data_IF_209880617995
#
_entry.id   IF_209880617995
#
_cell.length_a   1.000
_cell.length_b   1.000
_cell.length_c   1.000
_cell.angle_alpha   90.00
_cell.angle_beta   90.00
_cell.angle_gamma   90.00
#
_symmetry.space_group_name_H-M   'P 1'
#
loop_
_entity.id
_entity.type
_entity.pdbx_description
1 polymer ?
#
# COMPACT_ATOMS: atom_id res chain seq x y z
N UNK A 1 -1.59 22.95 -90.46
CA UNK A 1 -1.83 22.18 -89.53
C UNK A 1 -1.09 21.32 -88.96
N UNK A 2 -1.07 21.33 -87.89
CA UNK A 2 -0.24 20.56 -86.65
C UNK A 2 -0.72 21.19 -85.90
N UNK A 3 -1.98 20.18 -85.16
CA UNK A 3 -2.72 20.39 -83.43
C UNK A 3 -1.84 19.57 -82.30
N UNK A 4 -0.79 20.23 -81.73
CA UNK A 4 -0.41 19.65 -80.47
C UNK A 4 -1.41 19.03 -79.21
N UNK A 5 -1.28 17.76 -79.35
CA UNK A 5 -2.67 17.61 -77.70
C UNK A 5 -1.50 17.64 -76.89
N UNK A 6 -2.49 18.20 -75.51
CA UNK A 6 -1.97 18.67 -74.55
C UNK A 6 -3.07 17.35 -73.49
N UNK A 7 -1.85 16.33 -73.04
CA UNK A 7 -2.62 15.33 -72.07
C UNK A 7 -2.27 15.79 -70.93
N UNK A 8 -3.32 15.94 -70.30
CA UNK A 8 -3.81 16.13 -68.77
C UNK A 8 -3.55 14.98 -68.25
N UNK A 9 -3.02 14.59 -67.23
CA UNK A 9 -2.80 13.17 -66.15
C UNK A 9 -3.45 14.16 -65.04
N UNK A 10 -4.46 12.66 -65.12
CA UNK A 10 -5.40 13.25 -63.61
C UNK A 10 -4.49 12.28 -62.86
N UNK A 11 -4.32 12.78 -61.49
CA UNK A 11 -3.77 11.86 -60.32
C UNK A 11 -4.74 11.71 -59.27
N UNK A 12 -5.12 10.57 -59.53
CA UNK A 12 -6.27 9.97 -58.22
C UNK A 12 -5.26 10.06 -56.71
N UNK A 13 -5.82 10.97 -56.01
CA UNK A 13 -5.20 11.35 -54.48
C UNK A 13 -6.50 9.90 -53.71
N UNK A 14 -5.91 8.71 -53.36
CA UNK A 14 -6.90 8.20 -52.59
C UNK A 14 -6.20 8.42 -51.09
N UNK A 15 -6.68 9.06 -50.53
CA UNK A 15 -6.91 9.29 -49.30
C UNK A 15 -7.63 8.20 -48.84
N UNK A 16 -6.80 7.06 -47.96
CA UNK A 16 -7.65 5.77 -46.91
C UNK A 16 -7.50 6.51 -46.07
N UNK A 17 -8.84 6.86 -45.31
CA UNK A 17 -9.06 7.25 -43.90
C UNK A 17 -9.38 6.24 -43.17
N UNK A 18 -8.40 6.18 -42.31
CA UNK A 18 -7.91 5.25 -41.40
C UNK A 18 -9.19 5.50 -40.35
N UNK A 19 -9.99 5.19 -40.01
CA UNK A 19 -10.95 5.30 -39.15
C UNK A 19 -10.15 4.45 -37.91
N UNK A 20 -9.92 5.59 -37.05
CA UNK A 20 -8.96 5.20 -36.01
C UNK A 20 -10.35 4.71 -35.12
N UNK A 21 -10.84 3.87 -34.73
CA UNK A 21 -11.36 2.86 -33.80
C UNK A 21 -10.59 3.54 -32.84
N UNK A 22 -10.85 4.34 -32.02
CA UNK A 22 -10.47 4.64 -30.63
C UNK A 22 -11.22 3.48 -29.64
N UNK A 23 -10.22 2.27 -29.00
CA UNK A 23 -11.24 1.27 -28.45
C UNK A 23 -12.08 2.60 -27.23
N UNK A 24 -12.90 1.88 -27.12
CA UNK A 24 -13.39 2.15 -26.06
C UNK A 24 -12.86 2.07 -24.77
N UNK A 25 -12.39 2.65 -24.07
CA UNK A 25 -12.01 2.47 -22.84
C UNK A 25 -13.39 1.75 -22.05
N UNK A 26 -13.14 0.20 -22.05
CA UNK A 26 -14.22 -0.15 -21.10
C UNK A 26 -13.97 0.05 -19.37
N UNK A 27 -14.96 0.58 -18.65
CA UNK A 27 -14.98 1.09 -17.84
C UNK A 27 -15.02 0.23 -16.43
N UNK A 28 -13.57 -1.13 -16.89
CA UNK A 28 -13.35 -2.33 -15.87
C UNK A 28 -12.66 -2.34 -14.65
N UNK A 29 -12.16 -0.68 -14.38
CA UNK A 29 -11.41 0.12 -13.14
C UNK A 29 -12.23 1.12 -12.63
N UNK A 30 -13.39 1.24 -12.93
CA UNK A 30 -14.07 2.51 -12.41
C UNK A 30 -15.40 2.34 -11.52
N UNK A 31 -15.61 3.30 -10.95
CA UNK A 31 -16.54 2.27 -9.86
C UNK A 31 -18.34 2.94 -10.88
N UNK A 32 -18.39 1.92 -10.96
CA UNK A 32 -20.10 2.29 -11.77
C UNK A 32 -21.01 3.43 -11.47
N UNK A 33 -21.77 3.30 -12.52
CA UNK A 33 -23.04 4.59 -12.04
C UNK A 33 -23.74 4.30 -10.79
N UNK A 34 -24.21 5.25 -9.95
CA UNK A 34 -24.68 5.15 -8.98
C UNK A 34 -25.96 4.26 -8.73
N UNK A 35 -26.77 4.44 -10.21
CA UNK A 35 -28.18 3.80 -10.62
C UNK A 35 -28.41 3.23 -11.01
N UNK A 36 -27.57 1.90 -11.07
CA UNK A 36 -27.70 0.08 -11.14
C UNK A 36 -27.17 -0.68 -10.46
N UNK A 37 -27.35 -0.50 -8.87
CA UNK A 37 -26.72 -1.26 -7.80
C UNK A 37 -27.80 -1.79 -7.17
N UNK A 38 -27.71 -3.60 -7.25
CA UNK A 38 -28.31 -4.06 -6.23
C UNK A 38 -27.48 -4.50 -4.98
N UNK A 39 -26.25 -3.54 -4.75
CA UNK A 39 -25.76 -3.75 -3.76
C UNK A 39 -24.75 -2.18 -3.13
N UNK A 40 -24.67 -2.37 -1.83
CA UNK A 40 -23.92 -0.80 -1.55
C UNK A 40 -22.64 -1.38 -1.94
N UNK A 41 -21.55 -0.20 -2.68
CA UNK A 41 -20.54 0.17 -2.78
C UNK A 41 -19.87 0.94 -1.44
N UNK A 42 -18.85 0.76 -0.97
CA UNK A 42 -18.52 1.34 0.46
C UNK A 42 -18.35 2.80 0.16
N UNK A 43 -18.66 3.61 1.01
CA UNK A 43 -18.15 5.04 0.75
C UNK A 43 -16.72 5.67 0.85
N UNK A 44 -16.41 6.79 0.75
CA UNK A 44 -14.93 7.28 0.85
C UNK A 44 -14.87 6.68 2.18
N UNK A 45 -15.61 7.12 3.32
CA UNK A 45 -15.32 7.60 4.88
C UNK A 45 -15.16 5.58 5.50
N UNK A 46 -15.98 4.98 4.80
CA UNK A 46 -16.06 3.37 5.05
C UNK A 46 -14.90 2.70 4.52
N UNK A 47 -14.33 3.39 3.10
CA UNK A 47 -12.78 2.64 2.63
C UNK A 47 -11.41 3.25 3.61
N UNK A 48 -11.97 4.69 4.18
CA UNK A 48 -10.88 4.85 4.84
C UNK A 48 -10.59 4.42 6.05
N UNK A 49 -11.97 3.80 6.88
CA UNK A 49 -11.71 2.76 7.96
C UNK A 49 -11.46 1.86 7.69
N UNK A 50 -11.87 1.15 6.64
CA UNK A 50 -11.51 -0.40 6.17
C UNK A 50 -9.94 -0.26 6.01
N UNK A 51 -9.40 1.09 5.41
CA UNK A 51 -7.95 0.72 5.46
C UNK A 51 -7.11 0.71 6.73
N UNK A 52 -7.59 1.60 7.68
CA UNK A 52 -7.17 1.96 8.96
C UNK A 52 -6.91 0.69 9.83
N UNK A 53 -8.51 -0.38 9.55
CA UNK A 53 -8.75 -1.38 10.44
C UNK A 53 -7.84 -2.23 9.90
N UNK A 54 -6.98 -2.12 8.50
CA UNK A 54 -5.76 -3.27 7.98
C UNK A 54 -4.64 -3.11 8.56
N UNK A 55 -4.41 -1.21 8.53
CA UNK A 55 -3.04 -0.79 8.79
C UNK A 55 -2.98 -1.24 11.17
N UNK A 56 -4.21 -1.36 11.75
CA UNK A 56 -4.34 -1.06 12.85
C UNK A 56 -3.75 -3.01 13.34
N UNK A 57 -4.35 -3.75 12.39
CA UNK A 57 -3.98 -5.70 12.09
C UNK A 57 -2.78 -5.53 11.60
N UNK A 58 -2.40 -4.99 10.64
CA UNK A 58 -1.24 -5.49 9.78
C UNK A 58 0.11 -5.08 10.81
N UNK A 59 0.96 -6.38 10.67
CA UNK A 59 2.34 -5.99 11.57
C UNK A 59 3.62 -5.88 10.46
N UNK A 60 3.41 -5.82 9.13
CA UNK A 60 4.37 -6.10 8.23
C UNK A 60 3.53 -5.40 6.67
N UNK A 61 4.76 -4.29 6.57
CA UNK A 61 3.90 -4.14 4.64
C UNK A 61 4.69 -3.56 3.98
N UNK A 62 4.57 -3.47 2.58
CA UNK A 62 6.21 -3.51 1.88
C UNK A 62 6.67 -2.26 1.54
N UNK A 63 7.92 -1.81 1.86
CA UNK A 63 8.42 -0.38 1.55
C UNK A 63 8.48 -0.54 0.06
N UNK A 64 8.12 0.76 -0.68
CA UNK A 64 8.94 0.80 -2.00
C UNK A 64 9.69 2.08 -2.62
N UNK A 65 10.51 1.96 -2.68
CA UNK A 65 11.35 3.21 -2.89
C UNK A 65 12.47 2.57 -4.69
N UNK A 66 12.91 3.76 -5.29
CA UNK A 66 13.64 3.51 -6.53
C UNK A 66 15.38 3.52 -5.95
N UNK A 67 16.22 2.73 -6.38
CA UNK A 67 17.60 3.30 -6.70
C UNK A 67 17.54 4.47 -7.21
N UNK A 68 18.84 5.08 -6.60
CA UNK A 68 19.11 6.92 -6.95
C UNK A 68 20.00 6.90 -7.92
N UNK A 69 19.63 7.54 -8.50
CA UNK A 69 20.29 7.83 -9.75
C UNK A 69 21.56 8.18 -9.69
N UNK A 70 22.67 7.77 -10.43
CA UNK A 70 24.44 8.18 -9.97
C UNK A 70 25.01 9.43 -10.07
N UNK A 71 24.50 10.26 -9.35
CA UNK A 71 24.95 11.78 -9.40
C UNK A 71 26.16 11.40 -9.79
N UNK A 72 26.91 12.87 -10.33
CA UNK A 72 28.13 12.79 -10.88
C UNK A 72 28.81 13.13 -10.13
N UNK A 73 28.26 13.90 -8.78
CA UNK A 73 29.08 14.69 -7.72
C UNK A 73 29.01 13.89 -6.14
N UNK A 74 28.53 12.34 -6.26
CA UNK A 74 28.13 12.01 -5.05
C UNK A 74 29.80 11.62 -4.60
N UNK A 75 30.38 11.59 -3.13
CA UNK A 75 31.33 11.58 -2.77
C UNK A 75 31.38 9.89 -2.16
N UNK A 76 33.07 9.77 -3.05
CA UNK A 76 33.50 8.20 -3.32
C UNK A 76 33.35 7.90 -1.57
N UNK A 77 33.16 8.04 -0.78
CA UNK A 77 32.53 6.99 0.15
C UNK A 77 30.85 6.47 0.26
N UNK A 78 29.99 7.02 -0.52
CA UNK A 78 28.67 6.23 -0.99
C UNK A 78 28.46 5.58 -2.35
N UNK A 79 29.68 5.85 -3.52
CA UNK A 79 30.44 4.96 -4.08
C UNK A 79 30.87 3.13 -3.26
N UNK A 80 31.86 3.34 -1.94
CA UNK A 80 32.09 2.30 -1.59
C UNK A 80 31.35 1.63 -1.09
N UNK A 81 29.90 1.90 -0.38
CA UNK A 81 29.42 1.16 0.08
C UNK A 81 28.30 0.58 -1.09
N UNK A 82 28.18 0.69 -1.65
CA UNK A 82 26.87 0.32 -2.76
C UNK A 82 28.27 -0.58 -3.99
N UNK A 83 29.27 -0.44 -4.00
CA UNK A 83 30.34 -1.61 -4.81
C UNK A 83 30.56 -3.03 -3.38
N UNK A 84 30.03 -2.39 -1.94
CA UNK A 84 30.25 -3.56 -0.53
C UNK A 84 29.02 -3.83 -1.03
N UNK A 85 27.78 -4.03 -1.87
CA UNK A 85 26.71 -4.71 -1.54
C UNK A 85 26.71 -5.12 -3.14
N UNK A 86 27.01 -5.39 -4.03
CA UNK A 86 27.23 -5.88 -5.29
C UNK A 86 26.64 -5.40 -5.84
N UNK A 87 25.57 -4.24 -5.92
CA UNK A 87 24.89 -3.48 -6.64
C UNK A 87 25.00 -3.42 -8.44
N UNK A 88 23.95 -4.02 -9.34
CA UNK A 88 24.20 -4.16 -10.57
C UNK A 88 24.63 -2.74 -10.99
N UNK A 89 24.97 -2.46 -12.39
CA UNK A 89 25.04 -1.52 -13.14
C UNK A 89 23.91 -1.68 -13.85
N UNK A 90 22.97 -0.16 -14.07
CA UNK A 90 21.65 0.17 -14.64
C UNK A 90 20.75 -0.30 -13.99
N UNK A 91 20.46 -0.13 -12.69
CA UNK A 91 19.49 -0.32 -11.95
C UNK A 91 18.93 1.32 -11.28
N UNK A 92 19.51 1.99 -11.75
CA UNK A 92 19.24 4.07 -11.68
C UNK A 92 17.72 4.04 -12.03
N UNK A 93 17.21 4.65 -10.68
CA UNK A 93 15.37 5.10 -10.85
C UNK A 93 14.83 3.24 -10.95
N UNK A 94 15.43 2.58 -11.19
CA UNK A 94 14.16 1.10 -11.25
C UNK A 94 14.08 0.96 -9.72
N UNK A 95 13.09 0.46 -9.52
CA UNK A 95 11.79 0.24 -8.03
C UNK A 95 12.30 -0.56 -7.61
N UNK A 96 12.46 -0.91 -6.08
CA UNK A 96 12.58 -2.22 -5.10
C UNK A 96 11.70 -2.16 -3.96
N UNK A 97 10.49 -3.48 -4.11
CA UNK A 97 9.91 -3.48 -2.64
C UNK A 97 10.11 -4.60 -1.98
N UNK A 98 10.81 -4.09 -0.62
CA UNK A 98 11.18 -5.17 0.68
C UNK A 98 9.92 -4.99 1.61
N UNK A 99 9.31 -6.31 2.13
CA UNK A 99 9.35 -6.62 3.61
C UNK A 99 9.64 -5.64 4.42
N UNK A 100 8.61 -4.39 5.26
CA UNK A 100 8.89 -3.57 6.76
C UNK A 100 8.53 -4.16 8.11
N UNK A 101 8.80 -4.07 9.23
CA UNK A 101 7.92 -4.14 10.30
C UNK A 101 7.33 -2.59 10.14
N UNK A 102 5.88 -2.65 10.60
CA UNK A 102 5.26 -1.79 10.62
C UNK A 102 4.01 -1.40 12.19
N UNK A 103 3.65 -1.08 12.67
CA UNK A 103 2.71 -0.34 13.64
C UNK A 103 2.27 0.48 14.30
N UNK A 104 0.77 0.37 14.24
CA UNK A 104 -0.20 1.81 14.24
C UNK A 104 0.15 2.08 16.04
N UNK A 105 0.81 2.66 16.15
CA UNK A 105 1.62 2.73 17.34
C UNK A 105 1.31 4.39 17.96
N UNK A 106 0.68 4.89 17.00
CA UNK A 106 0.29 7.27 17.47
C UNK A 106 -1.06 6.85 17.02
N UNK A 107 -1.58 7.58 17.31
CA UNK A 107 -3.18 7.97 17.62
C UNK A 107 -3.54 9.02 15.73
N UNK A 108 -2.63 9.16 14.95
CA UNK A 108 -2.85 10.06 13.92
C UNK A 108 -2.57 9.78 12.56
N UNK A 109 -2.68 8.56 12.49
CA UNK A 109 -2.90 7.20 11.70
C UNK A 109 -1.60 7.00 10.78
N UNK A 110 -0.76 7.59 11.19
CA UNK A 110 0.66 7.47 10.54
C UNK A 110 1.73 5.91 11.34
N UNK A 111 1.82 4.97 10.20
CA UNK A 111 2.35 3.90 10.65
C UNK A 111 3.33 4.25 11.53
N UNK A 112 4.14 3.84 12.66
CA UNK A 112 5.44 3.70 13.37
C UNK A 112 6.46 2.87 12.16
N UNK A 113 7.33 2.85 11.90
CA UNK A 113 8.44 1.50 11.55
C UNK A 113 9.59 1.71 12.31
N UNK A 114 10.32 0.42 12.26
CA UNK A 114 11.35 0.49 12.84
C UNK A 114 12.76 0.29 11.74
N UNK A 115 13.28 1.25 11.57
CA UNK A 115 13.81 1.82 10.34
C UNK A 115 15.61 0.99 10.63
N UNK A 116 15.72 0.15 9.99
CA UNK A 116 17.18 -0.68 9.89
C UNK A 116 18.19 -0.01 8.72
N UNK A 117 19.07 0.44 9.36
CA UNK A 117 19.98 1.57 7.91
C UNK A 117 20.58 0.76 6.92
N UNK A 118 20.78 -0.99 7.25
CA UNK A 118 20.69 -1.67 6.17
C UNK A 118 19.95 -2.35 5.15
N UNK A 119 19.19 -2.26 5.51
CA UNK A 119 17.92 -2.14 4.65
C UNK A 119 17.20 -1.34 3.14
N UNK A 120 17.61 -1.76 2.39
CA UNK A 120 17.56 -1.24 1.04
C UNK A 120 16.93 0.16 0.79
N UNK A 121 15.71 -0.02 1.11
CA UNK A 121 14.15 1.00 1.09
C UNK A 121 14.94 2.48 2.17
N UNK A 122 15.14 2.39 3.31
CA UNK A 122 15.65 3.52 4.00
C UNK A 122 16.89 3.89 3.37
N UNK A 123 17.87 2.89 2.87
CA UNK A 123 19.12 3.73 2.24
C UNK A 123 18.67 4.39 0.96
N UNK A 124 17.80 4.40 0.10
CA UNK A 124 17.43 4.71 -1.18
C UNK A 124 16.49 5.81 -0.66
N UNK A 125 15.64 6.01 0.44
CA UNK A 125 15.28 7.45 0.69
C UNK A 125 15.92 8.11 1.64
N UNK A 126 17.31 7.58 2.25
CA UNK A 126 17.84 8.90 2.45
C UNK A 126 18.61 8.94 1.19
N UNK A 127 18.81 8.79 0.50
CA UNK A 127 19.80 9.34 -0.85
C UNK A 127 18.59 9.68 -1.84
N UNK A 128 17.66 10.13 -1.52
CA UNK A 128 16.50 11.14 -2.03
C UNK A 128 15.04 10.46 -2.75
N UNK A 129 15.15 9.22 -2.67
CA UNK A 129 13.98 8.56 -3.45
C UNK A 129 12.83 8.43 -2.54
N UNK A 130 11.43 8.80 -3.31
CA UNK A 130 11.00 9.00 -2.56
C UNK A 130 10.27 7.59 -2.51
N UNK A 131 9.31 7.19 -1.21
CA UNK A 131 8.86 6.16 -0.56
C UNK A 131 7.17 6.18 -0.30
N UNK A 132 6.73 4.50 -1.01
CA UNK A 132 5.38 4.35 -0.24
C UNK A 132 5.34 3.32 0.76
N UNK A 133 4.41 2.80 1.28
CA UNK A 133 4.12 1.30 2.09
C UNK A 133 2.66 0.85 1.70
N UNK A 134 2.96 -0.26 0.66
CA UNK A 134 1.87 -0.94 0.51
C UNK A 134 1.58 -2.06 1.44
N UNK A 135 0.23 -2.17 1.65
CA UNK A 135 -0.15 -2.75 3.03
C UNK A 135 -1.24 -3.47 2.39
N UNK A 136 -1.57 -5.02 2.91
CA UNK A 136 -2.87 -5.96 2.38
C UNK A 136 -3.42 -6.45 3.37
N UNK A 137 -4.82 -6.52 2.93
CA UNK A 137 -5.27 -7.93 3.73
C UNK A 137 -5.16 -9.14 3.66
N UNK A 138 -4.32 -10.01 4.81
CA UNK A 138 -4.54 -11.20 4.59
C UNK A 138 -4.74 -12.14 5.65
N UNK A 139 -6.00 -12.51 5.85
CA UNK A 139 -6.13 -13.54 7.02
C UNK A 139 -6.03 -14.38 7.12
N UNK A 140 -5.72 -15.22 8.29
CA UNK A 140 -4.97 -16.43 8.16
C UNK A 140 -5.43 -17.07 7.35
N UNK A 141 -4.74 -17.94 6.26
CA UNK A 141 -5.14 -18.94 5.63
C UNK A 141 -5.58 -20.58 5.83
N UNK A 142 -6.68 -20.70 5.60
CA UNK A 142 -7.32 -22.07 5.99
C UNK A 142 -7.14 -22.87 4.71
N UNK A 143 -6.52 -23.70 4.46
CA UNK A 143 -6.70 -24.80 3.23
C UNK A 143 -7.67 -25.28 3.58
N UNK A 144 -8.65 -25.88 4.64
CA UNK A 144 -9.26 -26.58 4.38
C UNK A 144 -11.08 -26.43 4.02
N UNK A 145 -11.33 -26.97 3.37
CA UNK A 145 -13.15 -26.66 2.66
C UNK A 145 -13.34 -27.74 3.68
N UNK A 146 -14.13 -26.70 4.91
CA UNK A 146 -14.58 -27.97 5.65
C UNK A 146 -16.18 -27.77 5.47
N UNK A 147 -16.41 -28.59 4.92
CA UNK A 147 -17.87 -28.84 4.59
C UNK A 147 -18.69 -29.44 5.90
N UNK A 148 -18.17 -29.76 6.92
CA UNK A 148 -19.02 -29.63 8.50
C UNK A 148 -18.72 -28.58 8.86
N UNK A 149 -18.05 -27.69 8.76
CA UNK A 149 -18.21 -26.35 9.69
C UNK A 149 -19.53 -26.05 10.04
N UNK A 150 -19.93 -26.26 11.26
CA UNK A 150 -21.30 -25.57 12.31
C UNK A 150 -21.97 -24.51 10.84
N UNK A 151 -23.41 -25.03 10.64
CA UNK A 151 -24.74 -24.03 10.69
C UNK A 151 -24.60 -22.75 11.53
N UNK A 152 -23.66 -22.27 12.28
CA UNK A 152 -23.08 -21.30 13.35
C UNK A 152 -22.08 -20.13 12.62
N UNK A 153 -21.50 -20.58 11.18
CA UNK A 153 -20.84 -19.49 10.36
C UNK A 153 -21.90 -18.56 10.09
N UNK A 154 -21.95 -17.28 10.72
CA UNK A 154 -23.32 -16.28 10.34
C UNK A 154 -22.68 -15.99 8.87
N UNK A 155 -24.25 -16.12 8.26
CA UNK A 155 -24.83 -16.07 6.76
C UNK A 155 -23.51 -14.90 6.20
N UNK A 156 -22.91 -13.87 6.63
CA UNK A 156 -22.42 -12.93 6.17
C UNK A 156 -20.52 -13.36 5.70
N UNK A 157 -20.06 -14.53 6.42
CA UNK A 157 -19.10 -15.18 5.55
C UNK A 157 -18.74 -15.92 4.18
N UNK A 158 -19.13 -14.46 2.99
CA UNK A 158 -18.46 -14.69 1.82
C UNK A 158 -17.86 -16.63 1.82
N UNK A 159 -18.25 -17.21 1.86
CA UNK A 159 -17.63 -18.61 1.56
C UNK A 159 -17.21 -18.79 -0.35
N UNK A 160 -16.04 -17.54 -0.55
CA UNK A 160 -15.57 -17.64 -1.83
C UNK A 160 -13.81 -18.24 -1.74
N UNK A 161 -13.45 -18.80 -2.34
CA UNK A 161 -11.92 -19.28 -1.99
C UNK A 161 -11.04 -18.14 -1.94
N UNK A 162 -10.23 -18.28 -1.08
CA UNK A 162 -9.39 -17.17 -0.42
C UNK A 162 -8.42 -16.65 -1.42
N UNK A 163 -9.01 -15.62 -2.59
CA UNK A 163 -8.52 -15.20 -3.81
C UNK A 163 -7.19 -14.39 -2.99
N UNK A 164 -6.20 -14.37 -2.84
CA UNK A 164 -5.34 -12.54 -2.26
C UNK A 164 -5.32 -11.55 -3.12
N UNK A 165 -5.46 -11.81 -4.33
CA UNK A 165 -5.97 -10.65 -5.24
C UNK A 165 -7.02 -9.98 -5.37
N UNK A 166 -8.45 -10.54 -4.65
CA UNK A 166 -9.78 -9.87 -4.61
C UNK A 166 -9.97 -9.69 -3.41
N UNK A 167 -9.27 -9.65 -1.93
CA UNK A 167 -9.20 -9.16 -0.81
C UNK A 167 -8.48 -7.46 -1.12
N UNK A 168 -8.84 -6.73 -0.12
CA UNK A 168 -8.67 -5.38 0.01
C UNK A 168 -7.13 -4.92 0.54
N UNK A 169 -6.44 -4.14 -0.06
CA UNK A 169 -5.15 -3.17 0.08
C UNK A 169 -5.20 -2.09 -0.37
N UNK A 170 -3.72 -1.48 0.60
CA UNK A 170 -3.76 0.04 -0.02
C UNK A 170 -2.50 0.57 -0.55
N UNK A 171 -2.00 1.71 -0.47
CA UNK A 171 -0.92 2.49 -0.70
C UNK A 171 -0.44 3.39 0.11
N UNK A 172 -0.37 3.87 0.99
CA UNK A 172 0.21 5.24 1.54
C UNK A 172 1.21 5.63 0.41
N UNK A 173 1.49 7.04 0.51
CA UNK A 173 2.93 7.54 -0.05
C UNK A 173 3.15 8.89 0.70
N UNK A 174 3.89 9.47 1.41
CA UNK A 174 4.54 10.66 2.15
C UNK A 174 6.20 10.06 2.31
N UNK A 175 6.12 10.29 3.49
CA UNK A 175 7.90 10.49 3.80
C UNK A 175 8.22 10.13 5.22
N UNK A 176 9.26 9.57 5.70
CA UNK A 176 9.93 9.36 6.66
C UNK A 176 10.11 10.70 8.05
N UNK A 177 9.95 10.65 9.00
CA UNK A 177 10.32 12.03 9.97
C UNK A 177 10.76 10.91 11.76
N UNK A 178 11.92 11.41 11.90
CA UNK A 178 12.16 11.18 13.06
C UNK A 178 11.45 10.93 14.37
N UNK A 179 10.95 9.94 14.93
CA UNK A 179 10.36 10.72 16.06
C UNK A 179 10.92 11.27 17.30
N UNK A 180 10.15 12.10 17.40
CA UNK A 180 10.84 13.15 18.53
C UNK A 180 10.43 12.20 19.86
N UNK A 181 11.31 12.83 20.77
CA UNK A 181 11.67 12.34 22.29
C UNK A 181 9.84 12.30 22.91
N UNK A 182 9.15 13.58 22.92
CA UNK A 182 8.24 13.42 23.09
C UNK A 182 6.72 12.39 22.65
N UNK A 183 6.61 12.83 21.47
CA UNK A 183 5.78 11.84 20.83
C UNK A 183 6.32 10.37 21.39
N UNK A 184 7.22 9.84 21.25
CA UNK A 184 7.86 8.13 21.17
C UNK A 184 7.45 8.41 22.67
N UNK A 185 7.44 9.06 23.56
CA UNK A 185 6.97 8.18 25.53
C UNK A 185 5.66 8.82 25.50
N UNK A 186 5.10 9.87 25.00
CA UNK A 186 3.78 10.05 25.06
C UNK A 186 2.70 8.67 25.11
N UNK A 187 3.68 8.08 23.47
CA UNK A 187 2.65 7.25 22.57
C UNK A 187 3.07 5.76 22.91
N UNK A 188 3.96 5.66 23.86
CA UNK A 188 4.66 4.27 24.54
C UNK A 188 5.00 3.55 22.91
N UNK A 189 5.52 4.01 22.56
CA UNK A 189 6.09 3.80 20.80
C UNK A 189 6.55 2.33 20.79
N UNK A 190 7.71 2.62 21.73
CA UNK A 190 8.60 0.80 21.73
C UNK A 190 7.69 0.02 22.66
N UNK A 191 6.97 0.30 23.34
CA UNK A 191 5.98 -0.92 24.63
C UNK A 191 4.67 -1.31 23.03
N UNK A 192 4.46 -0.31 22.47
CA UNK A 192 3.48 -0.46 21.57
C UNK A 192 3.60 -1.91 20.64
N UNK A 193 5.00 -1.16 19.73
CA UNK A 193 5.46 -1.89 18.51
C UNK A 193 6.31 -3.24 19.51
N UNK A 194 6.75 -3.70 20.38
CA UNK A 194 7.55 -4.71 20.98
C UNK A 194 6.27 -5.67 21.28
N UNK A 195 4.64 -5.18 21.38
CA UNK A 195 3.74 -6.25 21.36
C UNK A 195 3.22 -6.57 20.13
N UNK A 196 3.92 -5.80 19.33
CA UNK A 196 2.99 -6.36 17.77
C UNK A 196 4.13 -7.17 17.33
N UNK A 197 5.59 -6.94 17.87
CA UNK A 197 6.41 -7.46 17.02
C UNK A 197 7.32 -7.95 18.46
N UNK A 198 7.54 -9.33 19.15
CA UNK A 198 8.05 -9.37 20.33
C UNK A 198 9.42 -9.93 20.09
N UNK A 199 9.70 -10.24 18.63
CA UNK A 199 10.83 -10.82 18.19
C UNK A 199 11.79 -9.53 17.86
N UNK A 200 11.54 -8.60 17.38
CA UNK A 200 12.13 -7.02 17.38
C UNK A 200 12.94 -6.41 18.72
N UNK A 201 12.76 -7.37 19.65
CA UNK A 201 13.61 -7.10 20.65
C UNK A 201 14.93 -7.13 20.64
N UNK A 202 15.47 -8.27 19.78
CA UNK A 202 16.87 -8.00 19.62
C UNK A 202 17.55 -6.97 18.53
N UNK A 203 16.71 -6.46 17.79
CA UNK A 203 16.74 -5.38 16.85
C UNK A 203 16.55 -3.65 17.93
N UNK A 204 16.18 -3.76 18.51
CA UNK A 204 15.80 -2.17 18.91
C UNK A 204 17.01 -1.09 19.18
N UNK A 205 16.14 0.00 18.96
CA UNK A 205 17.39 1.35 18.67
C UNK A 205 18.29 0.83 20.32
N UNK A 206 19.94 1.50 20.27
CA UNK A 206 20.68 1.35 21.13
C UNK A 206 21.45 -0.46 21.42
N UNK A 207 21.03 -1.02 20.27
CA UNK A 207 21.91 -2.24 20.01
C UNK A 207 23.06 -1.82 19.84
N UNK A 208 24.58 -2.52 19.48
CA UNK A 208 25.90 -2.63 18.95
C UNK A 208 25.78 -3.48 17.81
N UNK A 209 24.97 -4.17 17.05
CA UNK A 209 24.79 -4.86 15.66
C UNK A 209 24.43 -4.28 14.45
N UNK A 210 23.57 -3.51 14.60
CA UNK A 210 22.99 -2.71 13.46
C UNK A 210 22.02 -0.96 13.97
N UNK A 211 22.60 -0.47 13.55
CA UNK A 211 21.93 0.90 13.57
C UNK A 211 20.05 0.90 13.01
N UNK A 212 19.20 1.14 14.15
CA UNK A 212 18.00 0.94 14.34
C UNK A 212 17.50 2.15 14.41
N UNK A 213 16.14 2.99 14.04
CA UNK A 213 15.53 3.54 15.14
C UNK A 213 13.96 3.53 14.72
N UNK A 214 13.37 4.40 15.55
CA UNK A 214 11.59 4.32 15.43
C UNK A 214 11.55 5.66 14.59
N UNK A 215 10.98 5.43 13.27
CA UNK A 215 10.36 6.30 12.40
C UNK A 215 9.11 6.49 12.31
N UNK A 216 8.15 7.81 11.59
CA UNK A 216 6.95 7.91 11.17
C UNK A 216 6.64 8.18 9.85
N UNK A 217 6.04 6.94 9.42
CA UNK A 217 5.45 7.15 7.76
C UNK A 217 4.32 7.81 8.09
N UNK A 218 4.74 9.95 7.80
CA UNK A 218 3.56 11.14 7.67
C UNK A 218 2.63 10.30 6.86
N UNK A 219 1.89 10.41 6.66
CA UNK A 219 0.71 9.80 5.32
C UNK A 219 0.03 11.07 4.96
N UNK A 220 0.78 11.63 3.38
CA UNK A 220 0.70 12.34 2.47
C UNK A 220 -0.77 12.24 1.43
N UNK A 221 -0.65 10.72 0.88
CA UNK A 221 -1.79 10.14 -0.16
C UNK A 221 -2.17 8.91 0.83
N UNK A 222 -3.21 8.58 0.25
CA UNK A 222 -3.75 7.37 0.09
C UNK A 222 -4.39 6.97 -1.12
N UNK A 223 -4.04 5.45 -1.98
CA UNK A 223 -4.78 4.83 -2.50
C UNK A 223 -5.74 4.05 -2.17
N UNK A 224 -6.46 3.40 -2.38
CA UNK A 224 -7.57 2.15 -1.83
C UNK A 224 -7.81 0.98 -3.16
N UNK A 225 -7.78 0.10 -2.52
CA UNK A 225 -8.07 -1.33 -3.56
C UNK A 225 -8.81 -1.85 -2.55
N UNK A 226 -10.37 -2.03 -2.59
CA UNK A 226 -11.23 -2.89 -2.01
C UNK A 226 -11.55 -4.19 -2.61
N UNK A 227 -10.98 -4.51 -3.95
CA UNK A 227 -11.27 -6.00 -4.21
C UNK A 227 -11.83 -5.79 -5.40
N UNK A 228 -12.20 -7.05 -6.18
CA UNK A 228 -12.42 -7.04 -7.24
C UNK A 228 -13.93 -7.13 -7.53
N UNK A 229 -14.43 -6.77 -8.97
CA UNK A 229 -15.65 -6.32 -9.21
C UNK A 229 -16.64 -5.46 -8.97
N UNK A 230 -17.62 -5.30 -9.55
CA UNK A 230 -18.80 -4.41 -9.11
C UNK A 230 -19.06 -3.60 -7.85
N UNK A 231 -18.41 -4.12 -6.94
CA UNK A 231 -19.39 -4.28 -5.76
C UNK A 231 -17.70 -3.31 -4.63
N UNK A 232 -16.42 -3.17 -4.91
CA UNK A 232 -15.93 -2.14 -4.17
C UNK A 232 -15.18 -1.09 -4.80
N UNK A 233 -14.84 -0.05 -3.72
CA UNK A 233 -14.49 1.11 -4.13
C UNK A 233 -12.72 0.90 -4.82
N UNK A 234 -12.55 0.98 -5.58
CA UNK A 234 -11.63 1.59 -6.13
C UNK A 234 -10.59 3.05 -6.32
N UNK A 235 -9.48 3.43 -5.49
CA UNK A 235 -9.43 4.81 -6.22
C UNK A 235 -8.59 5.72 -4.80
N UNK A 236 -7.84 6.99 -4.66
CA UNK A 236 -7.80 7.72 -4.36
C UNK A 236 -8.39 8.11 -2.96
N UNK A 237 -8.01 8.44 -1.53
CA UNK A 237 -9.05 8.38 -0.21
C UNK A 237 -8.13 10.00 -0.52
N UNK A 238 -9.36 10.64 0.05
CA UNK A 238 -8.97 12.21 0.46
C UNK A 238 -7.98 11.86 1.85
N UNK A 239 -6.73 12.30 2.19
CA UNK A 239 -5.86 12.63 3.36
C UNK A 239 -6.87 12.79 4.74
N UNK A 240 -7.99 13.77 4.43
CA UNK A 240 -8.17 14.22 5.63
C UNK A 240 -9.11 13.22 6.35
N UNK A 241 -9.73 12.47 5.29
CA UNK A 241 -10.64 11.43 5.54
C UNK A 241 -10.08 10.05 6.27
N UNK A 242 -8.66 10.26 6.02
CA UNK A 242 -7.77 9.17 6.85
C UNK A 242 -7.63 9.75 7.53
N UNK A 243 -7.41 10.99 7.97
CA UNK A 243 -6.45 11.50 9.43
C UNK A 243 -8.07 11.49 10.74
N UNK A 244 -9.14 11.42 9.73
CA UNK A 244 -10.64 11.80 10.86
C UNK A 244 -11.12 10.62 11.49
N UNK A 245 -10.21 9.16 10.92
CA UNK A 245 -10.92 7.96 11.15
C UNK A 245 -10.57 7.64 12.53
N UNK A 246 -11.78 7.45 13.02
CA UNK A 246 -11.60 7.43 14.88
C UNK A 246 -11.20 5.74 15.62
N UNK A 247 -10.43 5.96 16.35
CA UNK A 247 -10.09 4.42 17.40
C UNK A 247 -11.93 3.88 17.17
N UNK A 248 -12.67 4.27 17.25
CA UNK A 248 -14.02 3.68 17.74
C UNK A 248 -14.29 3.11 16.61
N UNK A 249 -14.35 3.45 15.17
CA UNK A 249 -14.84 3.14 14.00
C UNK A 249 -13.74 2.10 13.94
N UNK A 250 -12.59 2.44 14.10
CA UNK A 250 -11.06 1.35 13.66
C UNK A 250 -12.19 -0.41 14.44
N UNK A 251 -12.19 0.00 16.06
CA UNK A 251 -12.58 -1.11 16.61
C UNK A 251 -13.99 -1.91 16.70
N UNK A 252 -15.13 -0.97 15.91
CA UNK A 252 -16.20 -1.49 15.63
C UNK A 252 -16.26 -2.41 14.10
N UNK A 253 -15.57 -1.92 13.32
CA UNK A 253 -15.53 -2.27 11.76
C UNK A 253 -14.47 -4.11 12.08
N UNK A 254 -15.37 -4.67 11.15
CA UNK A 254 -14.97 -6.23 10.48
C UNK A 254 -14.08 -6.15 9.16
N UNK A 255 -13.07 -6.95 9.36
CA UNK A 255 -12.64 -6.86 7.68
C UNK A 255 -13.12 -8.25 7.64
N UNK A 256 -13.41 -8.60 5.96
CA UNK A 256 -13.71 -10.03 5.98
C UNK A 256 -12.91 -11.20 5.86
N UNK A 257 -13.46 -12.25 6.66
CA UNK A 257 -12.07 -13.33 7.12
C UNK A 257 -11.30 -12.80 8.72
N UNK A 258 -11.88 -11.73 9.15
CA UNK A 258 -11.29 -11.39 10.47
C UNK A 258 -12.22 -12.47 11.34
N UNK A 259 -11.06 -12.74 12.01
CA UNK A 259 -11.50 -13.67 13.42
C UNK A 259 -12.29 -12.94 14.78
N UNK A 260 -13.32 -13.41 15.02
CA UNK A 260 -13.76 -12.54 16.31
C UNK A 260 -12.71 -11.91 17.50
N UNK A 261 -12.52 -11.57 17.42
CA UNK A 261 -11.67 -11.24 19.08
C UNK A 261 -12.74 -12.03 20.20
N UNK A 262 -12.10 -12.80 20.41
CA UNK A 262 -12.51 -13.75 22.00
C UNK A 262 -12.74 -12.87 23.13
N UNK A 263 -13.87 -11.88 23.51
CA UNK A 263 -14.09 -11.10 24.52
C UNK A 263 -13.30 -11.12 25.27
N UNK A 264 -11.93 -10.26 25.65
CA UNK A 264 -10.99 -9.99 26.59
C UNK A 264 -11.44 -9.64 27.64
N UNK A 265 -12.87 -10.66 28.39
CA UNK A 265 -12.92 -10.55 29.50
C UNK A 265 -12.17 -9.82 31.03
N UNK A 266 -10.58 -10.72 30.61
CA UNK A 266 -10.16 -11.11 31.81
C UNK A 266 -9.33 -9.72 31.63
N UNK A 267 -8.89 -8.85 31.16
CA UNK A 267 -8.30 -7.85 30.71
C UNK A 267 -8.82 -6.45 31.30
N UNK A 268 -9.63 -6.25 31.75
CA UNK A 268 -10.10 -4.92 32.56
C UNK A 268 -10.15 -4.69 34.41
N UNK A 269 -9.54 -6.15 35.35
CA UNK A 269 -8.98 -6.62 36.24
C UNK A 269 -7.51 -6.20 36.27
N UNK A 270 -6.61 -5.35 35.61
CA UNK A 270 -5.35 -5.44 35.79
C UNK A 270 -4.54 -3.96 35.55
#
# INVERSE_FOLDING_TARGET
MRTSLALSSLLSVTSALSIVFAPERHHVFSNPPLEEQYYKIPSIHESAVMARRILHLASEGTLVTSFPEKDTKSNMAEQDVEALWGLPAGLDGSPIGLMEYIGDCEDDGNPTILAIDIATPFRNYKAGSNISLSVRWWPTQTHTYSFLEDKRADAQDIPTPHTPAALPRFSLHGHLEDLNMKDFRNARVAACFVRKHPDSVLWQPGNDVHSSKYVRFVVEEVFWFGGFGDRARIGWLPVEEWRNVTKQEIDELRLPGEKKQKAAWWKQWL
#
